data_IF_370056504699
#
_entry.id   IF_370056504699
#
_cell.length_a   1.000
_cell.length_b   1.000
_cell.length_c   1.000
_cell.angle_alpha   90.00
_cell.angle_beta   90.00
_cell.angle_gamma   90.00
#
_symmetry.space_group_name_H-M   'P 1'
#
loop_
_entity.id
_entity.type
_entity.pdbx_description
1 polymer ?
#
# COMPACT_ATOMS: atom_id res chain seq x y z
N UNK A 1 0.24 -9.54 -5.43
CA UNK A 1 -0.54 -8.29 -5.06
C UNK A 1 -1.10 -7.91 -6.42
N UNK A 2 -0.75 -6.82 -6.81
CA UNK A 2 -1.41 -6.48 -8.41
C UNK A 2 -2.20 -7.11 -9.44
N UNK A 3 -2.30 -8.61 -9.13
CA UNK A 3 -3.07 -9.20 -9.75
C UNK A 3 -4.37 -9.39 -8.77
N UNK A 4 -4.70 -9.65 -7.55
CA UNK A 4 -5.79 -9.61 -6.48
C UNK A 4 -6.73 -8.51 -6.59
N UNK A 5 -5.73 -7.47 -6.73
CA UNK A 5 -6.61 -5.59 -6.64
C UNK A 5 -7.13 -5.94 -8.06
N UNK A 6 -6.76 -6.70 -9.05
CA UNK A 6 -6.87 -6.55 -10.54
C UNK A 6 -8.54 -7.40 -10.87
N UNK A 7 -8.34 -8.12 -10.04
CA UNK A 7 -9.54 -9.34 -10.09
C UNK A 7 -11.03 -8.65 -8.69
N UNK A 8 -10.50 -7.20 -7.70
CA UNK A 8 -11.25 -7.20 -7.03
C UNK A 8 -11.40 -7.61 -5.11
N UNK A 9 -10.41 -8.09 -5.25
CA UNK A 9 -9.93 -8.67 -3.81
C UNK A 9 -10.37 -7.83 -2.54
N UNK A 10 -10.87 -8.05 -1.94
CA UNK A 10 -10.82 -7.43 -0.26
C UNK A 10 -9.76 -7.32 -0.05
N UNK A 11 -9.38 -6.49 1.34
CA UNK A 11 -7.48 -6.38 1.70
C UNK A 11 -8.05 -7.45 2.61
N UNK A 12 -8.87 -8.42 3.13
CA UNK A 12 -8.39 -10.04 3.49
C UNK A 12 -7.65 -10.92 2.79
N UNK A 13 -8.47 -10.60 1.63
CA UNK A 13 -7.43 -12.04 0.40
C UNK A 13 -6.68 -11.47 -0.25
N UNK A 14 -5.81 -10.46 -0.29
CA UNK A 14 -5.10 -9.55 -0.20
C UNK A 14 -3.77 -9.70 0.08
N UNK A 15 -3.99 -9.86 1.84
CA UNK A 15 -3.17 -9.75 3.38
C UNK A 15 -2.86 -11.27 2.97
N UNK A 16 -3.96 -12.85 2.79
CA UNK A 16 -3.83 -13.76 2.98
C UNK A 16 -2.69 -14.39 1.39
N UNK A 17 -2.98 -13.86 0.55
CA UNK A 17 -2.03 -13.85 -0.57
C UNK A 17 -0.95 -13.50 -0.84
N UNK A 18 -0.34 -12.39 0.17
CA UNK A 18 0.84 -11.74 0.79
C UNK A 18 1.45 -12.53 1.63
N UNK A 19 0.52 -13.08 2.92
CA UNK A 19 1.17 -13.90 3.74
C UNK A 19 2.39 -14.99 3.28
N UNK A 20 2.38 -15.93 2.58
CA UNK A 20 3.27 -17.23 2.10
C UNK A 20 4.79 -16.01 1.80
N UNK A 21 4.86 -14.72 1.42
CA UNK A 21 5.61 -14.12 1.21
C UNK A 21 6.74 -13.62 2.31
N UNK A 22 6.16 -13.92 3.75
CA UNK A 22 6.62 -13.24 4.91
C UNK A 22 7.69 -13.89 5.61
N UNK A 23 9.21 -13.28 5.62
CA UNK A 23 10.17 -14.29 6.10
C UNK A 23 10.28 -12.97 7.38
N UNK A 24 9.75 -14.34 8.79
CA UNK A 24 10.25 -13.72 9.74
C UNK A 24 11.80 -13.47 10.13
N UNK A 25 12.20 -11.63 10.57
CA UNK A 25 12.77 -11.63 11.20
C UNK A 25 13.84 -10.39 9.77
N UNK A 26 12.92 -10.45 8.72
CA UNK A 26 13.48 -10.00 7.19
C UNK A 26 12.71 -8.83 7.03
N UNK A 27 12.40 -7.78 5.97
CA UNK A 27 11.71 -7.16 5.99
C UNK A 27 10.95 -7.36 4.25
N UNK A 28 10.75 -8.63 4.18
CA UNK A 28 10.51 -9.18 3.08
C UNK A 28 8.60 -10.32 3.52
N UNK A 29 7.48 -9.28 2.97
CA UNK A 29 7.91 -8.67 1.44
C UNK A 29 7.51 -7.15 2.00
N UNK A 30 7.83 -6.89 2.59
CA UNK A 30 7.16 -5.32 3.30
C UNK A 30 7.93 -4.28 2.48
N UNK A 31 8.91 -4.19 2.34
CA UNK A 31 10.04 -3.54 1.13
C UNK A 31 9.08 -3.34 -0.09
N UNK A 32 9.00 -4.54 -1.33
CA UNK A 32 8.34 -4.71 -2.30
C UNK A 32 7.09 -4.21 -2.03
N UNK A 33 5.93 -4.64 -0.97
CA UNK A 33 4.87 -3.57 -0.87
C UNK A 33 4.51 -2.01 -1.01
N UNK A 34 6.15 -1.79 0.14
CA UNK A 34 5.98 -0.02 0.10
C UNK A 34 6.34 0.18 -1.22
N UNK A 35 6.95 -0.58 -2.09
CA UNK A 35 7.21 0.08 -3.79
C UNK A 35 6.45 0.39 -4.80
N UNK A 36 4.90 -1.19 -4.23
CA UNK A 36 3.69 -0.83 -5.02
C UNK A 36 2.69 0.16 -4.76
N UNK A 37 2.84 0.63 -2.94
CA UNK A 37 1.97 1.74 -2.79
C UNK A 37 3.22 3.00 -3.13
N UNK A 38 4.17 3.19 -3.16
CA UNK A 38 4.94 4.21 -4.13
C UNK A 38 4.42 4.67 -5.59
N UNK A 39 3.96 2.97 -5.47
CA UNK A 39 3.75 3.62 -7.69
C UNK A 39 2.06 3.88 -7.67
N UNK A 40 1.32 3.28 -6.53
CA UNK A 40 0.09 3.45 -6.82
C UNK A 40 -0.19 5.22 -6.41
N UNK A 41 0.48 5.65 -5.11
CA UNK A 41 0.54 6.99 -4.62
C UNK A 41 1.23 7.58 -5.80
N UNK A 42 2.38 7.70 -6.74
CA UNK A 42 2.60 8.36 -7.83
C UNK A 42 0.81 8.75 -8.55
N UNK A 43 1.17 7.68 -8.82
CA UNK A 43 -0.87 7.52 -9.97
C UNK A 43 -1.82 8.27 -9.09
N UNK A 44 -1.69 8.43 -7.97
CA UNK A 44 -2.84 9.19 -7.76
C UNK A 44 -2.37 10.83 -7.40
N UNK A 45 -1.05 11.04 -7.44
CA UNK A 45 -0.64 12.05 -7.78
C UNK A 45 -0.29 12.82 -9.30
N UNK A 46 -0.69 12.66 -9.70
CA UNK A 46 0.22 13.24 -11.46
C UNK A 46 0.53 14.66 -11.16
N UNK A 47 1.11 15.08 -12.11
CA UNK A 47 1.91 16.23 -12.45
C UNK A 47 0.30 17.43 -12.27
N UNK A 48 0.46 18.37 -11.43
CA UNK A 48 0.08 19.50 -11.45
C UNK A 48 -1.81 19.15 -10.55
N UNK A 49 -1.87 17.90 -9.80
CA UNK A 49 -2.43 17.65 -8.95
C UNK A 49 -2.21 18.09 -7.12
N UNK A 50 -3.35 18.55 -6.93
CA UNK A 50 -2.58 18.52 -5.48
C UNK A 50 -2.79 17.58 -4.34
N UNK A 51 -2.07 17.67 -3.70
CA UNK A 51 -1.37 16.19 -2.66
C UNK A 51 -2.26 15.32 -2.31
N UNK A 52 -2.63 14.41 -1.67
CA UNK A 52 -3.48 13.08 -1.14
C UNK A 52 -3.46 13.93 0.48
N UNK A 53 -4.90 14.49 1.00
CA UNK A 53 -5.08 14.35 2.26
C UNK A 53 -5.21 13.30 3.47
N UNK A 54 -3.97 13.36 4.43
CA UNK A 54 -4.02 12.19 5.06
C UNK A 54 -5.25 12.05 5.74
N UNK A 55 -5.94 13.04 6.14
CA UNK A 55 -6.95 12.87 7.14
C UNK A 55 -8.38 12.48 6.23
N UNK A 56 -8.86 11.17 6.84
CA UNK A 56 -10.42 10.91 6.38
C UNK A 56 -9.53 9.30 5.78
N UNK A 57 -8.52 9.56 5.30
CA UNK A 57 -8.15 8.52 4.29
C UNK A 57 -7.70 7.16 3.80
N UNK A 58 -7.73 6.61 5.52
CA UNK A 58 -7.94 4.96 5.84
C UNK A 58 -9.58 4.68 6.27
N UNK A 59 -9.94 6.12 6.39
CA UNK A 59 -11.73 5.68 6.44
C UNK A 59 -12.45 5.97 5.03
N UNK A 60 -12.07 6.68 4.07
CA UNK A 60 -12.00 6.65 3.01
C UNK A 60 -12.49 5.38 2.16
N UNK A 61 -11.01 5.09 2.11
CA UNK A 61 -10.30 3.90 0.94
C UNK A 61 -9.77 2.53 1.80
N UNK A 62 -10.57 2.47 3.12
CA UNK A 62 -10.65 1.05 3.70
C UNK A 62 -11.28 0.64 4.34
N UNK A 63 -12.61 1.02 4.41
CA UNK A 63 -13.83 1.06 5.44
C UNK A 63 -14.43 -0.39 5.98
N UNK A 64 -13.31 -1.62 5.53
CA UNK A 64 -13.87 -2.83 5.47
C UNK A 64 -12.80 -3.29 6.93
N UNK A 65 -11.97 -2.54 7.38
CA UNK A 65 -11.13 -2.61 8.55
C UNK A 65 -11.28 -1.02 9.35
N UNK A 66 -11.50 -2.45 10.75
CA UNK A 66 -11.51 -1.63 11.74
C UNK A 66 -10.09 -1.24 12.48
N UNK A 67 -9.39 0.10 12.38
CA UNK A 67 -8.11 0.07 13.09
C UNK A 67 -8.32 0.14 14.83
N UNK A 68 -8.10 -0.82 14.87
CA UNK A 68 -8.33 -0.74 16.90
C UNK A 68 -6.85 -0.18 17.47
N UNK A 69 -7.29 0.93 18.46
CA UNK A 69 -6.48 1.72 19.50
C UNK A 69 -4.93 2.20 18.87
N UNK A 70 -4.11 2.82 19.54
CA UNK A 70 -2.81 3.74 19.27
C UNK A 70 -1.81 3.33 18.32
N UNK A 71 -1.69 1.49 18.60
CA UNK A 71 -0.63 1.18 18.32
C UNK A 71 -1.28 0.33 16.89
N UNK A 72 -2.39 0.02 16.08
CA UNK A 72 -2.73 0.14 14.85
C UNK A 72 -2.70 1.42 13.88
N UNK A 73 -3.46 1.93 14.59
CA UNK A 73 -3.46 3.73 13.58
C UNK A 73 -2.27 4.38 13.47
N UNK A 74 -1.03 4.23 14.60
CA UNK A 74 0.09 4.62 13.90
C UNK A 74 1.15 3.61 13.51
N UNK A 75 0.51 2.49 13.48
CA UNK A 75 1.43 1.58 12.43
C UNK A 75 1.02 1.61 10.89
N UNK A 76 -0.06 1.98 10.48
CA UNK A 76 -0.63 2.21 9.34
C UNK A 76 -0.46 3.48 8.91
N UNK A 77 -0.14 4.82 10.09
CA UNK A 77 -0.11 6.20 9.55
C UNK A 77 1.53 5.75 8.94
N UNK A 78 2.29 4.95 9.74
CA UNK A 78 4.12 4.56 9.77
C UNK A 78 4.12 4.09 7.97
N UNK A 79 3.13 3.11 7.43
CA UNK A 79 3.20 2.79 6.17
C UNK A 79 3.17 3.78 5.33
N UNK A 80 1.53 4.17 5.25
CA UNK A 80 1.40 5.25 4.06
C UNK A 80 3.08 6.42 4.01
N UNK A 81 3.21 7.00 5.50
CA UNK A 81 4.39 7.77 4.91
C UNK A 81 5.49 7.42 5.11
N UNK A 82 5.76 5.95 5.05
CA UNK A 82 6.97 5.88 4.47
C UNK A 82 7.15 5.07 3.10
N UNK A 83 6.41 4.97 2.49
CA UNK A 83 6.06 4.95 0.97
C UNK A 83 5.87 6.79 0.41
N UNK A 84 5.16 7.66 1.05
CA UNK A 84 5.29 8.80 0.82
C UNK A 84 6.79 9.64 0.73
N UNK A 85 7.51 9.29 1.79
CA UNK A 85 8.99 9.45 1.71
C UNK A 85 9.72 8.81 0.91
N UNK A 86 9.41 7.72 0.55
CA UNK A 86 9.98 6.85 -0.49
C UNK A 86 10.19 7.60 -1.90
N UNK A 87 8.33 7.45 -2.55
CA UNK A 87 8.18 8.32 -3.49
C UNK A 87 8.53 9.88 -3.62
N UNK A 88 9.07 10.52 -2.14
CA UNK A 88 9.65 12.20 -2.09
C UNK A 88 11.07 11.77 -2.17
N UNK A 89 11.69 10.17 -3.18
CA UNK A 89 13.63 9.69 -2.75
C UNK A 89 13.58 10.04 -1.93
N UNK A 90 13.23 9.37 -0.08
CA UNK A 90 13.78 9.74 0.98
C UNK A 90 13.59 8.11 1.08
N UNK A 91 14.63 7.57 1.82
CA UNK A 91 14.17 5.75 1.98
C UNK A 91 14.22 6.63 3.77
N UNK A 92 12.98 4.99 4.36
CA UNK A 92 13.09 5.20 6.07
C UNK A 92 13.90 4.16 5.98
N UNK A 93 14.23 4.68 7.51
CA UNK A 93 14.84 3.42 8.07
C UNK A 93 14.12 2.33 8.73
N UNK A 94 13.85 1.20 7.86
CA UNK A 94 12.66 0.45 8.32
C UNK A 94 12.94 -0.25 9.49
N UNK A 95 14.20 -0.64 9.70
CA UNK A 95 14.98 -1.50 10.56
C UNK A 95 14.71 -0.74 12.03
N UNK A 96 15.17 0.40 12.11
CA UNK A 96 14.88 1.27 13.84
C UNK A 96 13.60 1.57 13.97
N UNK A 97 12.88 1.85 12.81
CA UNK A 97 11.57 2.47 12.98
C UNK A 97 10.72 1.00 13.11
N UNK A 98 10.59 -0.02 12.64
CA UNK A 98 9.42 -0.71 12.70
C UNK A 98 9.82 -2.73 12.94
N UNK A 99 11.46 -2.87 12.96
CA UNK A 99 11.51 -4.05 13.21
C UNK A 99 11.71 -4.68 14.42
N UNK A 100 10.96 -4.04 15.61
CA UNK A 100 11.00 -4.10 16.92
C UNK A 100 9.25 -4.48 16.92
N UNK A 101 8.51 -3.81 15.60
CA UNK A 101 7.25 -4.58 15.82
C UNK A 101 6.43 -5.61 15.94
N UNK A 102 5.60 -5.66 17.02
CA UNK A 102 4.59 -7.02 17.64
C UNK A 102 4.02 -7.84 15.76
N UNK A 103 3.83 -6.65 15.37
CA UNK A 103 2.72 -7.01 14.21
C UNK A 103 4.55 -6.44 13.09
N UNK A 104 3.90 -7.64 12.04
CA UNK A 104 5.25 -7.05 11.02
C UNK A 104 4.60 -5.71 9.99
N UNK A 105 5.80 -5.20 9.74
CA UNK A 105 5.40 -4.10 8.83
C UNK A 105 4.34 -4.37 7.36
N UNK A 106 4.55 -5.49 6.45
CA UNK A 106 4.17 -5.80 5.48
C UNK A 106 2.78 -5.57 5.81
N UNK A 107 2.35 -6.30 6.86
CA UNK A 107 0.41 -6.22 7.21
C UNK A 107 0.06 -4.74 6.64
N UNK A 108 0.96 -3.50 7.44
CA UNK A 108 0.12 -2.17 7.18
C UNK A 108 0.66 -1.86 5.84
N UNK A 109 2.01 -2.28 5.09
CA UNK A 109 2.31 -2.22 3.87
C UNK A 109 1.17 -2.76 2.60
N UNK A 110 0.24 -4.01 2.85
CA UNK A 110 -1.21 -4.31 2.27
C UNK A 110 -1.88 -3.00 2.06
N UNK A 111 -1.97 -2.50 3.38
CA UNK A 111 -3.34 -1.28 3.52
C UNK A 111 -2.89 -0.16 2.82
N UNK A 112 -1.35 0.43 3.20
CA UNK A 112 -1.29 1.18 2.03
C UNK A 112 -1.08 1.16 0.59
N UNK A 113 -0.68 0.19 -0.47
CA UNK A 113 -1.04 -0.60 -1.13
C UNK A 113 -2.51 -0.28 -2.10
N UNK A 114 -3.82 -0.63 -1.27
CA UNK A 114 -4.83 -0.37 -1.03
C UNK A 114 -5.14 0.56 -1.08
N UNK A 115 -5.04 1.19 -0.02
CA UNK A 115 -5.60 2.44 0.22
C UNK A 115 -4.88 3.88 -1.27
N UNK A 116 -4.06 3.62 -1.36
CA UNK A 116 -2.97 4.33 -2.28
C UNK A 116 -4.03 3.75 -4.24
N UNK A 117 -4.01 2.38 -3.86
CA UNK A 117 -4.86 2.24 -5.09
C UNK A 117 -5.83 2.69 -5.56
N UNK A 118 -6.96 2.40 -4.51
CA UNK A 118 -8.25 3.31 -4.22
C UNK A 118 -8.62 4.53 -4.79
N UNK A 119 -7.70 5.42 -4.12
CA UNK A 119 -7.09 6.53 -4.34
C UNK A 119 -6.95 7.47 -5.88
N UNK A 120 -5.85 6.29 -6.61
CA UNK A 120 -5.65 6.42 -7.76
C UNK A 120 -6.51 6.44 -8.63
N UNK A 121 -7.32 5.37 -8.64
CA UNK A 121 -8.50 5.04 -9.13
C UNK A 121 -9.47 6.22 -9.49
N UNK A 122 -9.63 6.42 -8.35
CA UNK A 122 -10.73 7.59 -7.56
C UNK A 122 -10.40 8.99 -8.86
N UNK A 123 -8.88 9.20 -8.29
CA UNK A 123 -9.05 10.84 -9.57
C UNK A 123 -8.64 10.65 -10.67
N UNK A 124 -7.87 9.28 -11.11
CA UNK A 124 -7.93 9.18 -13.01
C UNK A 124 -9.37 8.34 -12.96
N UNK A 125 -10.60 8.55 -12.39
CA UNK A 125 -11.52 8.09 -12.80
C UNK A 125 -11.55 7.08 -13.34
N UNK A 126 -10.71 5.63 -13.33
CA UNK A 126 -10.81 4.41 -13.63
C UNK A 126 -10.79 3.51 -12.81
N UNK A 127 -11.30 1.83 -13.09
CA UNK A 127 -11.52 0.93 -12.30
C UNK A 127 -10.47 0.97 -11.67
N UNK A 128 -10.24 0.01 -10.08
CA UNK A 128 -9.13 -0.41 -9.85
C UNK A 128 -8.10 -1.12 -10.29
N UNK A 129 -8.97 -2.25 -10.82
CA UNK A 129 -8.29 -3.48 -11.61
C UNK A 129 -7.32 -2.19 -13.18
N UNK A 130 -8.09 -1.12 -13.48
CA UNK A 130 -7.07 -0.34 -14.43
C UNK A 130 -5.21 -0.14 -13.96
N UNK A 131 -5.80 0.67 -12.53
CA UNK A 131 -4.41 0.91 -11.56
C UNK A 131 -3.62 0.11 -11.08
N UNK A 132 -4.13 -1.19 -11.29
CA UNK A 132 -3.71 -2.43 -11.10
C UNK A 132 -2.86 -2.93 -11.72
N UNK A 133 -3.32 -2.66 -13.46
CA UNK A 133 -2.64 -3.13 -14.58
C UNK A 133 -1.35 -2.09 -14.70
N UNK A 134 -1.61 -1.03 -14.46
CA UNK A 134 -0.48 -0.09 -14.32
C UNK A 134 0.47 0.08 -13.53
N UNK A 135 0.16 -0.33 -12.03
CA UNK A 135 1.33 -0.90 -11.17
C UNK A 135 2.21 -2.19 -11.67
N UNK A 136 1.18 -2.72 -12.37
CA UNK A 136 1.87 -4.52 -12.98
C UNK A 136 3.03 -4.31 -13.71
N UNK A 137 2.60 -3.04 -14.63
CA UNK A 137 3.31 -2.81 -15.84
C UNK A 137 4.75 -2.14 -15.74
N UNK A 138 4.47 -1.14 -14.57
CA UNK A 138 5.77 -0.48 -13.99
C UNK A 138 7.06 -1.67 -13.12
N UNK A 139 6.32 -2.37 -12.67
CA UNK A 139 7.23 -3.24 -11.57
C UNK A 139 8.04 -4.57 -13.02
N UNK A 140 7.20 -4.42 -14.35
CA UNK A 140 7.46 -5.50 -15.05
C UNK A 140 7.02 -7.08 -14.70
N UNK A 141 5.56 -6.85 -14.41
CA UNK A 141 5.02 -8.31 -13.79
C UNK A 141 3.55 -7.66 -14.87
N UNK A 142 3.71 -9.30 -15.75
CA UNK A 142 2.54 -9.61 -16.09
C UNK A 142 1.53 -10.20 -15.31
N UNK A 143 0.26 -9.48 -15.42
CA UNK A 143 -1.10 -9.90 -15.11
C UNK A 143 -1.71 -11.49 -15.28
N UNK A 144 -1.44 -12.46 -14.78
CA UNK A 144 -2.44 -13.43 -15.12
C UNK A 144 -3.98 -13.05 -14.77
N UNK A 145 -4.91 -13.59 -15.66
CA UNK A 145 -6.05 -13.23 -15.98
C UNK A 145 -6.97 -14.36 -14.93
#
# INVERSE_FOLDING_TARGET
>A
MPSGLARGDDVDDLMAAAAPSHVPGWFTPDVALLELAVTALDLACPAGAGPLEYEGLRERYLPEVTFRGRVEHRNTQYALYAAACMHGGLQPDLLSDAGWWQTPLWQYAVFAVVIYSRAAAERLTVPVGEVARQIAARHGLELTA
#
